data_IF_896381508562
#
_entry.id   IF_896381508562
#
_cell.length_a   1.000
_cell.length_b   1.000
_cell.length_c   1.000
_cell.angle_alpha   90.00
_cell.angle_beta   90.00
_cell.angle_gamma   90.00
#
_symmetry.space_group_name_H-M   'P 1'
#
loop_
_entity.id
_entity.type
_entity.pdbx_description
1 polymer ?
#
# COMPACT_ATOMS: atom_id res chain seq x y z
N UNK A 1 20.74 -14.53 -19.29
CA UNK A 1 19.67 -13.88 -18.44
C UNK A 1 18.45 -14.46 -19.37
N UNK A 2 17.76 -14.59 -17.72
CA UNK A 2 16.40 -14.92 -18.92
C UNK A 2 15.58 -13.34 -18.46
N UNK A 3 14.93 -13.25 -19.72
CA UNK A 3 13.76 -12.24 -20.17
C UNK A 3 12.48 -12.73 -19.84
N UNK A 4 11.80 -11.83 -18.76
CA UNK A 4 10.40 -11.71 -18.56
C UNK A 4 9.78 -11.72 -19.68
N UNK A 5 8.25 -12.15 -20.04
CA UNK A 5 7.82 -11.75 -21.30
C UNK A 5 5.96 -12.04 -20.04
N UNK A 6 5.17 -10.96 -20.69
CA UNK A 6 4.09 -11.00 -20.24
C UNK A 6 2.92 -10.74 -21.29
N UNK A 7 1.55 -11.34 -20.62
CA UNK A 7 0.58 -11.00 -22.14
C UNK A 7 0.13 -10.05 -22.23
N UNK A 8 -0.17 -9.30 -21.45
CA UNK A 8 -0.63 -8.03 -21.51
C UNK A 8 0.05 -7.25 -20.28
N UNK A 9 -0.08 -6.14 -20.59
CA UNK A 9 0.71 -5.12 -19.58
C UNK A 9 -0.19 -4.96 -18.07
N UNK A 10 -0.97 -5.04 -17.55
CA UNK A 10 -1.65 -5.05 -16.37
C UNK A 10 -0.68 -6.58 -15.56
N UNK A 11 0.02 -7.46 -16.31
CA UNK A 11 -0.23 -8.61 -15.89
C UNK A 11 1.40 -7.95 -14.82
N UNK A 12 2.39 -7.27 -15.25
CA UNK A 12 3.72 -6.36 -15.18
C UNK A 12 2.97 -5.69 -13.86
N UNK A 13 2.03 -4.89 -13.68
CA UNK A 13 1.74 -4.04 -12.60
C UNK A 13 0.79 -4.74 -11.24
N UNK A 14 0.58 -6.11 -11.75
CA UNK A 14 0.05 -6.77 -10.63
C UNK A 14 1.11 -7.57 -9.76
N UNK A 15 2.45 -7.91 -10.97
CA UNK A 15 3.60 -8.15 -10.23
C UNK A 15 4.20 -7.34 -9.11
N UNK A 16 3.97 -6.11 -9.33
CA UNK A 16 4.45 -5.28 -8.03
C UNK A 16 3.76 -4.74 -7.40
N UNK A 17 2.27 -4.75 -7.64
CA UNK A 17 1.41 -4.04 -6.75
C UNK A 17 0.26 -5.18 -6.46
N UNK A 18 0.16 -6.44 -6.96
CA UNK A 18 -0.99 -7.68 -6.77
C UNK A 18 -0.73 -8.14 -5.24
N UNK A 19 -1.82 -8.99 -5.25
CA UNK A 19 -2.41 -9.48 -3.62
C UNK A 19 -2.33 -9.25 -2.88
N UNK A 20 -3.13 -9.38 -1.65
CA UNK A 20 -4.00 -8.54 -0.74
C UNK A 20 -3.70 -7.59 -0.51
N UNK A 21 -2.30 -7.28 -0.01
CA UNK A 21 -1.55 -5.96 0.65
C UNK A 21 -0.61 -4.74 0.32
N UNK A 22 -0.65 -5.09 -0.80
CA UNK A 22 0.68 -4.32 -1.18
C UNK A 22 -0.16 -2.74 -1.91
N UNK A 23 -1.46 -3.13 -2.27
CA UNK A 23 -1.80 -1.79 -2.85
C UNK A 23 -2.72 -1.00 -1.43
N UNK A 24 -2.85 -1.79 -0.19
CA UNK A 24 -3.31 -1.41 0.88
C UNK A 24 -2.10 -0.35 1.39
N UNK A 25 -1.31 -1.14 1.76
CA UNK A 25 0.19 -0.45 1.90
C UNK A 25 0.22 1.06 1.21
N UNK A 26 0.21 1.34 -0.28
CA UNK A 26 0.74 2.07 -0.61
C UNK A 26 -0.17 3.37 -0.21
N UNK A 27 -1.54 2.94 -0.32
CA UNK A 27 -2.52 3.90 -0.24
C UNK A 27 -2.46 4.81 1.09
N UNK A 28 -1.77 3.90 1.88
CA UNK A 28 -1.94 4.37 3.71
C UNK A 28 -0.83 5.26 3.33
N UNK A 29 0.98 4.95 2.71
CA UNK A 29 1.76 5.93 2.11
C UNK A 29 1.44 7.00 1.23
N UNK A 30 0.55 7.13 0.47
CA UNK A 30 0.31 8.64 -0.06
C UNK A 30 -0.53 9.39 1.07
N UNK A 31 -0.35 9.12 2.33
CA UNK A 31 -1.11 10.44 2.74
C UNK A 31 0.27 10.62 4.22
N UNK A 32 1.45 10.04 3.51
CA UNK A 32 2.77 10.81 4.38
C UNK A 32 3.63 9.05 4.68
N UNK A 33 4.44 9.42 4.93
CA UNK A 33 5.64 8.26 5.69
C UNK A 33 4.96 8.19 6.87
N UNK A 34 4.94 6.57 6.92
CA UNK A 34 4.47 5.50 8.11
C UNK A 34 5.81 4.89 8.78
N UNK A 35 5.66 4.28 9.66
CA UNK A 35 6.79 3.61 10.89
C UNK A 35 5.90 2.39 10.84
N UNK A 36 6.32 1.10 10.61
CA UNK A 36 5.75 -0.14 11.01
C UNK A 36 4.17 -0.53 11.67
N UNK A 37 5.14 0.42 12.77
CA UNK A 37 3.86 0.16 13.88
C UNK A 37 2.41 0.91 13.50
N UNK A 38 2.68 2.05 12.49
CA UNK A 38 1.08 2.71 12.25
C UNK A 38 0.85 1.86 11.08
N UNK A 39 1.22 1.52 10.41
CA UNK A 39 0.97 0.43 9.12
C UNK A 39 0.06 -0.31 10.09
N UNK A 40 0.92 -0.89 11.00
CA UNK A 40 0.16 -2.62 11.56
C UNK A 40 -1.57 -1.76 12.12
N UNK A 41 -0.97 -0.75 12.57
CA UNK A 41 -2.18 -0.02 13.61
C UNK A 41 -3.38 0.15 12.49
N UNK A 42 -3.26 1.17 11.42
CA UNK A 42 -4.27 0.57 10.23
C UNK A 42 -4.29 -0.65 9.83
N UNK A 43 -3.79 -1.18 9.72
CA UNK A 43 -3.66 -2.63 9.02
C UNK A 43 -3.76 -4.00 10.08
N UNK A 44 -4.88 -3.62 10.84
CA UNK A 44 -5.14 -5.15 12.23
C UNK A 44 -4.69 -6.41 11.74
N UNK A 45 -5.55 -6.74 10.63
CA UNK A 45 -5.85 -8.22 10.09
C UNK A 45 -4.28 -8.85 9.70
N UNK A 46 -3.54 -7.67 9.06
CA UNK A 46 -2.05 -8.03 8.70
C UNK A 46 -1.48 -8.78 10.09
N UNK A 47 -0.35 -9.73 9.62
CA UNK A 47 0.51 -10.40 10.54
C UNK A 47 1.25 -9.62 10.36
N UNK A 48 2.49 -9.22 11.24
CA UNK A 48 3.80 -8.51 11.47
C UNK A 48 4.57 -8.82 10.40
N UNK A 49 4.69 -10.43 10.47
CA UNK A 49 5.46 -11.40 9.45
C UNK A 49 5.19 -10.84 8.13
N UNK A 50 3.89 -11.04 7.80
CA UNK A 50 3.66 -10.49 6.25
C UNK A 50 3.48 -9.08 5.87
N UNK A 51 3.63 -7.90 6.87
CA UNK A 51 3.62 -6.93 6.61
C UNK A 51 4.85 -6.50 6.69
N UNK A 52 5.81 -7.18 7.12
CA UNK A 52 7.12 -7.32 7.05
C UNK A 52 8.03 -7.51 5.73
N UNK A 53 6.94 -8.54 4.93
CA UNK A 53 7.53 -9.25 3.42
C UNK A 53 7.32 -8.55 2.57
N UNK A 54 5.96 -7.93 3.05
CA UNK A 54 5.53 -6.71 1.81
C UNK A 54 6.53 -5.87 1.75
N UNK A 55 6.74 -5.09 2.83
CA UNK A 55 7.29 -3.84 2.69
C UNK A 55 8.57 -4.58 2.23
N UNK A 56 9.63 -5.35 2.40
CA UNK A 56 10.57 -5.73 1.41
C UNK A 56 10.75 -5.74 0.22
N UNK A 57 9.70 -6.59 0.02
CA UNK A 57 9.15 -6.44 -1.61
C UNK A 57 8.86 -5.27 -2.09
N UNK A 58 8.23 -4.64 -1.79
CA UNK A 58 8.09 -2.93 -2.56
C UNK A 58 9.09 -1.92 -2.35
N UNK A 59 10.00 -2.40 -1.26
CA UNK A 59 11.36 -1.74 -1.51
C UNK A 59 12.45 -2.25 -2.46
N UNK A 60 12.51 -3.29 -2.81
CA UNK A 60 13.40 -4.11 -3.77
C UNK A 60 12.48 -3.66 -4.99
N UNK A 61 11.29 -3.49 -5.42
CA UNK A 61 10.76 -2.93 -6.71
C UNK A 61 10.96 -1.33 -6.39
N UNK A 62 11.48 -0.96 -5.84
CA UNK A 62 11.51 0.64 -5.85
C UNK A 62 10.81 1.44 -5.64
N UNK A 63 9.76 0.81 -4.90
CA UNK A 63 7.95 1.38 -4.85
C UNK A 63 8.03 1.88 -3.79
N UNK A 64 8.72 2.07 -2.76
CA UNK A 64 8.99 2.34 -1.48
C UNK A 64 10.29 2.61 -1.44
N UNK A 65 10.53 3.65 0.08
CA UNK A 65 11.81 4.27 0.64
C UNK A 65 12.33 3.66 1.89
N UNK A 66 13.12 2.76 2.58
CA UNK A 66 13.24 2.46 3.75
C UNK A 66 13.86 3.65 4.75
N UNK A 67 13.76 4.48 5.85
CA UNK A 67 14.34 5.82 6.15
C UNK A 67 14.72 5.41 7.11
N UNK A 68 15.83 5.12 7.74
CA UNK A 68 15.84 4.34 9.03
C UNK A 68 16.67 6.36 9.46
N UNK A 69 16.55 6.84 10.79
CA UNK A 69 16.77 7.58 11.82
C UNK A 69 18.23 7.17 12.71
N UNK A 70 19.21 8.03 12.41
CA UNK A 70 20.05 7.24 13.66
C UNK A 70 20.06 8.02 14.60
N UNK A 71 19.35 7.49 15.67
CA UNK A 71 18.84 7.95 16.69
C UNK A 71 18.71 6.75 18.08
N UNK A 72 18.26 6.60 19.40
CA UNK A 72 18.25 6.35 20.50
C UNK A 72 17.05 6.08 20.58
N UNK A 73 16.02 5.41 20.89
CA UNK A 73 15.98 4.11 19.39
C UNK A 73 15.90 4.52 18.82
N UNK A 74 16.04 3.38 17.49
CA UNK A 74 16.40 4.21 16.11
C UNK A 74 14.87 4.06 15.50
N UNK A 75 14.80 4.77 14.72
CA UNK A 75 13.20 5.00 14.12
C UNK A 75 13.71 4.85 12.90
N UNK A 76 12.34 3.81 12.08
CA UNK A 76 12.36 3.36 10.70
C UNK A 76 10.83 3.56 10.35
N UNK A 77 11.26 4.48 9.10
CA UNK A 77 10.07 4.71 8.25
C UNK A 77 10.23 4.21 7.08
N UNK A 78 8.59 4.30 6.24
CA UNK A 78 8.65 4.07 4.92
C UNK A 78 7.71 5.23 4.34
N UNK A 79 8.28 5.45 2.91
CA UNK A 79 7.19 6.55 2.25
C UNK A 79 7.76 6.02 0.73
N UNK A 80 6.28 6.41 0.00
CA UNK A 80 6.81 6.39 -1.63
C UNK A 80 8.00 6.84 -1.88
N UNK A 81 8.56 5.88 -2.84
CA UNK A 81 9.86 6.71 -4.00
C UNK A 81 9.14 7.38 -4.84
N UNK A 82 9.78 8.10 -5.44
CA UNK A 82 9.25 8.92 -6.50
C UNK A 82 8.61 8.21 -7.92
N UNK A 83 9.42 7.06 -8.15
CA UNK A 83 8.91 5.97 -8.77
C UNK A 83 7.24 5.48 -8.33
N UNK A 84 7.58 5.04 -7.04
CA UNK A 84 6.33 4.99 -6.07
C UNK A 84 5.28 6.20 -6.78
N UNK A 85 4.96 7.25 -6.27
CA UNK A 85 4.41 8.22 -6.91
C UNK A 85 3.65 8.64 -8.15
N UNK A 86 4.22 7.53 -8.56
CA UNK A 86 3.77 7.55 -10.75
C UNK A 86 2.54 6.53 -10.10
N UNK A 87 2.56 5.70 -9.57
CA UNK A 87 1.19 4.60 -8.68
C UNK A 87 0.10 5.63 -8.10
N UNK A 88 0.18 7.04 -8.24
CA UNK A 88 -0.94 7.47 -7.48
C UNK A 88 -2.48 7.64 -7.93
N UNK A 89 -2.34 7.85 -9.32
CA UNK A 89 -3.65 8.14 -9.80
C UNK A 89 -4.47 6.61 -10.35
N UNK A 90 -3.17 5.29 -10.48
CA UNK A 90 -3.82 3.80 -10.03
C UNK A 90 -4.69 3.50 -8.95
N UNK A 91 -3.85 4.13 -7.85
CA UNK A 91 -4.13 3.56 -6.56
C UNK A 91 -5.81 4.78 -6.16
N UNK A 92 -5.70 6.31 -6.25
CA UNK A 92 -7.08 6.46 -6.41
C UNK A 92 -8.29 6.17 -7.29
N UNK A 93 -7.69 5.52 -8.23
CA UNK A 93 -8.76 4.94 -9.15
C UNK A 93 -9.19 3.54 -8.55
N UNK A 94 -8.21 3.11 -8.09
CA UNK A 94 -8.97 1.76 -7.11
C UNK A 94 -9.89 1.99 -5.68
N UNK A 95 -9.49 2.87 -4.90
CA UNK A 95 -10.42 3.54 -4.25
C UNK A 95 -11.45 3.86 -4.34
N UNK A 96 -11.55 4.74 -5.78
CA UNK A 96 -13.10 5.10 -5.93
C UNK A 96 -13.61 3.88 -6.65
N UNK A 97 -13.10 3.09 -7.29
CA UNK A 97 -14.23 1.89 -7.38
C UNK A 97 -14.55 1.31 -6.68
N UNK A 98 -13.63 0.99 -5.44
CA UNK A 98 -14.16 0.35 -4.15
C UNK A 98 -15.08 1.21 -3.75
N UNK A 99 -15.09 2.84 -3.40
CA UNK A 99 -16.37 3.57 -2.94
C UNK A 99 -17.58 3.09 -3.68
N UNK A 100 -17.88 2.91 -4.97
CA UNK A 100 -18.77 2.78 -5.52
C UNK A 100 -19.67 1.69 -5.50
N UNK A 101 -18.40 0.30 -5.31
CA UNK A 101 -18.95 -1.28 -5.06
C UNK A 101 -19.54 -0.95 -4.06
N UNK A 102 -18.97 -0.29 -2.80
CA UNK A 102 -19.30 -0.42 -1.25
C UNK A 102 -20.54 0.16 -1.25
N UNK A 103 -21.16 1.12 -1.56
CA UNK A 103 -22.53 1.68 -1.91
C UNK A 103 -23.26 1.19 -2.49
N UNK A 104 -23.02 0.38 -3.87
CA UNK A 104 -23.60 -0.25 -4.54
C UNK A 104 -24.19 -1.96 -3.84
N UNK A 105 -23.19 -2.32 -3.01
CA UNK A 105 -23.49 -3.74 -2.01
C UNK A 105 -24.55 -3.22 -0.95
N UNK A 106 -24.08 -2.20 -0.29
CA UNK A 106 -23.83 -1.86 1.51
C UNK A 106 -25.29 -0.45 1.23
N UNK A 107 -25.32 0.00 0.65
CA UNK A 107 -26.15 1.10 0.84
C UNK A 107 -25.57 2.34 0.49
N UNK A 108 -24.89 2.03 1.82
CA UNK A 108 -23.85 3.56 2.46
C UNK A 108 -22.06 3.47 2.60
N UNK A 109 -21.15 3.31 2.33
CA UNK A 109 -19.60 2.76 2.47
C UNK A 109 -19.21 3.26 4.01
N UNK A 110 -19.82 4.08 4.56
CA UNK A 110 -19.57 4.40 6.27
C UNK A 110 -20.32 3.53 6.78
N UNK A 111 -21.24 2.27 6.25
CA UNK A 111 -21.54 1.29 7.38
C UNK A 111 -20.81 0.26 7.25
N UNK A 112 -19.84 0.12 6.65
CA UNK A 112 -18.82 -0.91 6.78
C UNK A 112 -17.36 -0.63 6.65
N UNK A 113 -16.58 1.29 6.59
CA UNK A 113 -15.63 1.19 6.89
C UNK A 113 -15.15 1.63 8.41
N UNK A 114 -14.13 1.30 8.63
CA UNK A 114 -13.54 2.26 9.55
C UNK A 114 -13.77 4.13 9.39
N UNK A 115 -13.75 4.33 10.64
CA UNK A 115 -14.09 5.74 10.95
C UNK A 115 -12.43 6.48 10.50
N UNK A 116 -11.68 6.03 11.30
CA UNK A 116 -10.33 6.08 11.37
C UNK A 116 -9.44 6.28 9.58
N UNK A 117 -10.20 4.86 8.71
CA UNK A 117 -9.85 5.52 7.46
C UNK A 117 -10.59 6.41 6.66
N UNK A 118 -11.62 6.33 7.11
CA UNK A 118 -12.45 7.45 6.13
C UNK A 118 -11.94 8.90 6.27
N UNK A 119 -11.18 9.29 7.46
CA UNK A 119 -10.60 10.53 7.99
C UNK A 119 -9.39 10.62 7.11
N UNK A 120 -8.80 9.84 6.67
CA UNK A 120 -7.59 10.00 5.75
C UNK A 120 -7.66 11.05 4.30
#
# INVERSE_FOLDING_TARGET
MVQKKYNISVEATLEVIGGKWKCVILCHLTHGKKRTSELKRLMPVITQKMLTQQLRELEQDGIINRISYNQVPPKVYYELSEYGWSLQNILNSLCAWGDTHLTKVYGDKSSVLEESILNQ
#
